data_IF_985372848319
#
_entry.id   IF_985372848319
#
_cell.length_a   1.000
_cell.length_b   1.000
_cell.length_c   1.000
_cell.angle_alpha   90.00
_cell.angle_beta   90.00
_cell.angle_gamma   90.00
#
_symmetry.space_group_name_H-M   'P 1'
#
loop_
_entity.id
_entity.type
_entity.pdbx_description
1 polymer ?
#
# COMPACT_ATOMS: atom_id res chain seq x y z
N UNK A 1 22.55 -6.15 8.49
CA UNK A 1 22.59 -6.94 7.25
C UNK A 1 21.98 -5.72 6.15
N UNK A 2 22.74 -6.18 5.03
CA UNK A 2 22.83 -5.29 4.03
C UNK A 2 21.73 -5.09 3.06
N UNK A 3 20.62 -4.49 2.92
CA UNK A 3 19.84 -4.30 1.91
C UNK A 3 20.28 -4.20 0.61
N UNK A 4 20.56 -4.81 -0.33
CA UNK A 4 20.29 -5.13 -1.24
C UNK A 4 19.17 -4.13 -2.41
N UNK A 5 19.88 -3.46 -3.09
CA UNK A 5 19.24 -2.98 -3.90
C UNK A 5 19.08 -3.86 -5.36
N UNK A 6 17.99 -4.55 -5.41
CA UNK A 6 17.75 -5.53 -6.32
C UNK A 6 17.94 -4.50 -7.96
N UNK A 7 19.08 -5.52 -8.54
CA UNK A 7 19.11 -4.85 -10.18
C UNK A 7 18.08 -5.70 -10.99
N UNK A 8 17.33 -6.77 -10.16
CA UNK A 8 16.53 -7.43 -11.08
C UNK A 8 15.38 -6.63 -11.51
N UNK A 9 14.88 -6.90 -12.94
CA UNK A 9 13.40 -6.55 -13.34
C UNK A 9 12.75 -7.08 -13.04
N UNK A 10 11.38 -6.29 -13.16
CA UNK A 10 10.02 -7.24 -12.71
C UNK A 10 9.53 -8.48 -13.23
N UNK A 11 9.75 -8.70 -15.01
CA UNK A 11 10.11 -9.87 -15.20
C UNK A 11 10.51 -11.21 -14.21
N UNK A 12 11.73 -10.72 -13.95
CA UNK A 12 12.65 -11.70 -13.12
C UNK A 12 11.81 -11.94 -11.48
N UNK A 13 10.85 -10.34 -11.06
CA UNK A 13 10.22 -10.84 -10.26
C UNK A 13 8.87 -12.19 -10.37
N UNK A 14 8.03 -11.30 -11.27
CA UNK A 14 6.66 -12.38 -11.69
C UNK A 14 7.23 -13.30 -11.79
N UNK A 15 8.40 -14.03 -12.63
CA UNK A 15 8.82 -15.49 -13.04
C UNK A 15 9.17 -16.27 -11.44
N UNK A 16 10.18 -15.15 -10.65
CA UNK A 16 10.21 -15.88 -9.33
C UNK A 16 8.86 -16.04 -8.43
N UNK A 17 8.13 -15.06 -8.68
CA UNK A 17 6.59 -15.46 -7.82
C UNK A 17 6.03 -17.01 -8.36
N UNK A 18 6.06 -16.94 -9.55
CA UNK A 18 4.85 -18.08 -10.49
C UNK A 18 5.78 -19.56 -10.38
N UNK A 19 7.08 -19.85 -10.27
CA UNK A 19 7.77 -20.89 -9.97
C UNK A 19 8.17 -21.45 -8.71
N UNK A 20 7.71 -20.19 -7.69
CA UNK A 20 7.91 -20.45 -6.38
C UNK A 20 9.57 -19.62 -5.79
N UNK A 21 10.46 -19.29 -6.75
CA UNK A 21 11.52 -19.36 -6.59
C UNK A 21 11.74 -18.31 -5.39
N UNK A 22 10.59 -17.25 -5.14
CA UNK A 22 11.05 -16.27 -5.22
C UNK A 22 11.70 -15.93 -2.93
N UNK A 23 10.91 -16.93 -2.41
CA UNK A 23 11.69 -17.57 -1.36
C UNK A 23 13.45 -17.50 -0.92
N UNK A 24 13.60 -17.27 -2.30
CA UNK A 24 14.92 -18.41 -2.10
C UNK A 24 16.01 -16.79 -2.65
N UNK A 25 15.17 -16.29 -3.75
CA UNK A 25 16.07 -14.83 -4.28
C UNK A 25 15.81 -13.84 -3.58
N UNK A 26 14.48 -13.49 -3.06
CA UNK A 26 14.07 -12.38 -2.41
C UNK A 26 13.80 -12.38 -0.94
N UNK A 27 14.17 -11.10 -0.02
CA UNK A 27 13.73 -10.65 1.13
C UNK A 27 13.15 -9.14 1.64
N UNK A 28 12.09 -9.21 2.80
CA UNK A 28 11.61 -8.44 3.10
C UNK A 28 12.78 -7.10 3.33
N UNK A 29 12.45 -6.11 3.07
CA UNK A 29 13.10 -4.79 2.49
C UNK A 29 14.12 -4.94 1.67
N UNK A 30 14.02 -5.66 0.20
CA UNK A 30 14.68 -5.14 -0.96
C UNK A 30 13.99 -4.50 -1.60
N UNK A 31 14.43 -3.46 -2.52
CA UNK A 31 13.73 -2.31 -3.26
C UNK A 31 14.24 -2.68 -4.86
N UNK A 32 12.94 -2.39 -5.73
CA UNK A 32 13.17 -2.18 -6.75
C UNK A 32 12.64 -0.91 -7.48
N UNK A 33 13.03 -0.88 -8.33
CA UNK A 33 12.48 0.60 -9.33
C UNK A 33 11.36 0.38 -9.78
N UNK A 34 10.49 1.38 -9.80
CA UNK A 34 9.08 1.03 -10.51
C UNK A 34 8.67 2.60 -11.28
N UNK A 35 8.91 2.14 -13.39
CA UNK A 35 8.34 3.59 -13.95
C UNK A 35 6.88 3.91 -13.74
N UNK A 36 6.55 4.84 -13.36
CA UNK A 36 5.27 5.12 -13.98
C UNK A 36 5.09 6.24 -15.57
N UNK A 37 5.92 6.22 -15.93
CA UNK A 37 6.47 7.33 -17.22
C UNK A 37 6.00 8.73 -16.43
N UNK A 38 5.01 9.24 -17.14
CA UNK A 38 4.86 10.59 -16.60
C UNK A 38 4.67 11.27 -15.30
N UNK A 39 4.06 9.92 -14.38
CA UNK A 39 4.26 10.14 -13.15
C UNK A 39 5.23 9.81 -12.19
N UNK A 40 6.42 9.59 -13.16
CA UNK A 40 8.00 9.38 -12.70
C UNK A 40 8.47 8.32 -11.92
N UNK A 41 9.22 7.59 -11.34
CA UNK A 41 10.00 6.51 -11.31
C UNK A 41 10.12 6.68 -9.47
N UNK A 42 9.61 5.42 -9.10
CA UNK A 42 9.37 5.40 -7.46
C UNK A 42 10.11 4.29 -7.41
N UNK A 43 10.65 4.32 -5.66
CA UNK A 43 11.30 3.19 -5.46
C UNK A 43 10.07 1.92 -4.75
N UNK A 44 9.89 0.65 -5.38
CA UNK A 44 8.64 -0.17 -4.08
C UNK A 44 10.22 -0.98 -3.07
N UNK A 45 9.68 -1.62 -2.21
CA UNK A 45 9.93 -2.06 -1.22
C UNK A 45 8.68 -3.51 -0.68
N UNK A 46 9.63 -4.59 -0.93
CA UNK A 46 9.29 -5.86 -0.33
C UNK A 46 9.01 -5.86 0.86
N UNK A 47 7.43 -5.66 1.46
CA UNK A 47 6.77 -5.93 2.85
C UNK A 47 6.45 -7.21 3.73
N UNK A 48 6.34 -7.45 2.85
CA UNK A 48 5.69 -9.46 3.17
C UNK A 48 5.78 -10.48 2.23
N UNK A 49 5.33 -11.75 2.88
CA UNK A 49 5.44 -12.72 1.63
C UNK A 49 4.67 -13.31 2.16
N UNK A 50 4.13 -14.35 1.33
CA UNK A 50 2.72 -14.97 1.74
C UNK A 50 1.66 -14.78 2.92
N UNK A 51 1.13 -13.39 3.05
CA UNK A 51 0.10 -12.71 3.83
C UNK A 51 -1.39 -12.12 3.64
N UNK A 52 -0.93 -11.48 2.54
CA UNK A 52 -2.46 -10.97 1.67
C UNK A 52 -3.18 -12.00 1.42
N UNK A 53 -4.60 -12.87 1.61
CA UNK A 53 -5.04 -13.29 1.27
C UNK A 53 -5.84 -12.50 -0.34
N UNK A 54 -5.83 -13.52 -1.49
CA UNK A 54 -6.03 -13.67 -2.58
C UNK A 54 -7.23 -13.58 -2.35
N UNK A 55 -8.27 -12.78 -3.71
CA UNK A 55 -9.72 -12.25 -3.37
C UNK A 55 -10.28 -13.54 -4.09
N UNK A 56 -9.75 -14.34 -5.14
CA UNK A 56 -10.53 -15.76 -5.38
C UNK A 56 -10.62 -16.71 -4.49
N UNK A 57 -10.15 -16.81 -3.16
CA UNK A 57 -9.58 -17.46 -1.73
C UNK A 57 -8.69 -18.89 -1.78
N UNK A 58 -7.90 -19.10 -3.28
CA UNK A 58 -7.31 -19.36 -3.59
C UNK A 58 -5.78 -19.71 -2.69
N UNK A 59 -5.33 -18.89 -2.21
CA UNK A 59 -4.24 -19.03 -0.59
C UNK A 59 -3.86 -17.17 -0.54
N UNK A 60 -2.68 -17.49 -0.83
CA UNK A 60 -1.91 -16.51 -0.03
C UNK A 60 -0.96 -15.38 -1.25
N UNK A 61 -0.95 -13.70 -1.68
CA UNK A 61 -0.32 -13.49 -2.84
C UNK A 61 1.45 -14.68 -2.14
N UNK A 62 2.25 -14.30 -2.91
CA UNK A 62 3.64 -14.71 -2.70
C UNK A 62 4.52 -13.39 -1.75
N UNK A 63 3.95 -12.46 -2.67
CA UNK A 63 5.08 -11.13 -2.55
C UNK A 63 4.26 -9.99 -2.00
N UNK A 64 4.25 -8.90 -1.14
CA UNK A 64 3.42 -7.41 -1.14
C UNK A 64 4.56 -6.81 -1.11
N UNK A 65 4.49 -5.47 -2.32
CA UNK A 65 5.14 -4.37 -2.48
C UNK A 65 4.56 -3.39 -2.18
N UNK A 66 4.83 -2.14 -1.47
CA UNK A 66 4.87 -0.88 -1.13
C UNK A 66 5.35 0.25 -1.67
N UNK A 67 5.18 0.88 -2.46
CA UNK A 67 6.14 2.07 -2.48
C UNK A 67 6.98 2.98 -1.34
N UNK A 68 8.12 3.02 -1.20
CA UNK A 68 9.11 3.43 -0.32
C UNK A 68 9.10 5.00 -0.29
N UNK A 69 8.52 5.63 -1.63
CA UNK A 69 8.68 6.45 -1.18
C UNK A 69 7.16 7.26 -2.12
N UNK A 70 6.38 8.48 -1.96
CA UNK A 70 5.57 8.82 -1.89
C UNK A 70 5.23 8.89 -3.69
N UNK A 71 3.60 8.54 -4.23
CA UNK A 71 3.75 9.23 -5.72
C UNK A 71 3.56 10.92 -5.58
N UNK A 72 4.04 10.97 -7.10
CA UNK A 72 4.42 12.48 -7.27
C UNK A 72 3.23 13.27 -6.74
N UNK A 73 1.86 12.64 -7.30
CA UNK A 73 0.79 12.92 -6.96
C UNK A 73 -0.08 13.22 -5.60
N UNK A 74 -0.28 14.12 -4.92
CA UNK A 74 -1.14 14.22 -3.66
C UNK A 74 -2.25 13.67 -4.03
N UNK A 75 -3.04 13.49 -3.21
CA UNK A 75 -4.57 12.58 -3.49
C UNK A 75 -5.65 13.39 -2.24
N UNK A 76 -6.31 13.63 -2.35
CA UNK A 76 -7.75 13.38 -0.89
C UNK A 76 -8.27 11.82 -1.09
N UNK A 77 -8.59 11.32 0.00
CA UNK A 77 -9.30 10.36 0.46
C UNK A 77 -10.64 10.39 -0.10
N UNK A 78 -11.53 11.49 -0.28
CA UNK A 78 -12.43 11.58 -0.82
C UNK A 78 -12.74 13.10 -1.38
N UNK A 79 -13.34 13.45 -2.29
CA UNK A 79 -13.83 14.70 -2.58
C UNK A 79 -14.24 15.74 -1.16
N UNK A 80 -15.64 14.81 -1.13
CA UNK A 80 -16.27 15.46 0.38
C UNK A 80 -15.61 15.40 1.24
N UNK A 81 -15.29 15.69 2.84
CA UNK A 81 -15.32 15.79 4.04
C UNK A 81 -15.62 14.54 4.65
N UNK A 82 -16.10 13.30 4.57
CA UNK A 82 -16.55 12.10 4.91
C UNK A 82 -15.76 10.83 4.68
N UNK A 83 -16.12 9.80 5.61
CA UNK A 83 -15.43 8.97 5.78
C UNK A 83 -16.48 7.30 5.19
N UNK A 84 -17.94 8.07 5.12
CA UNK A 84 -18.90 7.17 5.39
C UNK A 84 -18.69 5.53 4.82
N UNK A 85 -18.08 5.88 3.70
CA UNK A 85 -18.44 4.40 2.92
C UNK A 85 -17.16 3.74 3.41
N UNK A 86 -15.84 4.11 4.08
CA UNK A 86 -14.65 3.37 3.99
C UNK A 86 -13.76 3.39 2.79
N UNK A 87 -12.65 2.73 2.97
CA UNK A 87 -11.75 2.59 1.61
C UNK A 87 -12.78 2.48 0.49
N UNK A 88 -13.79 1.05 0.60
CA UNK A 88 -14.38 0.58 -0.19
C UNK A 88 -14.94 1.38 -1.41
N UNK A 89 -15.72 2.58 -0.86
CA UNK A 89 -16.29 3.89 -2.02
C UNK A 89 -15.56 4.70 -1.76
N UNK A 90 -14.49 5.15 -1.24
CA UNK A 90 -13.31 6.24 -1.39
C UNK A 90 -12.61 6.92 -2.62
N UNK A 91 -13.12 7.94 -3.23
CA UNK A 91 -12.22 8.04 -4.67
C UNK A 91 -10.94 8.26 -4.70
N UNK A 92 -10.14 8.06 -3.32
CA UNK A 92 -8.89 7.53 -3.76
C UNK A 92 -9.01 5.77 -4.35
N UNK A 93 -9.31 4.73 -4.08
CA UNK A 93 -9.48 3.64 -4.50
C UNK A 93 -9.76 3.72 -5.51
N UNK A 94 -11.05 4.55 -5.87
CA UNK A 94 -11.32 5.04 -7.51
C UNK A 94 -10.11 5.47 -8.40
N UNK A 95 -9.71 6.25 -7.62
CA UNK A 95 -8.50 6.98 -8.51
C UNK A 95 -7.24 6.32 -8.78
N UNK A 96 -6.71 5.37 -8.27
CA UNK A 96 -5.91 4.60 -8.27
C UNK A 96 -6.21 3.44 -9.39
N UNK A 97 -7.02 3.23 -9.10
CA UNK A 97 -7.27 2.08 -9.84
C UNK A 97 -7.58 2.48 -11.57
N UNK A 98 -8.34 3.70 -11.94
CA UNK A 98 -8.46 4.28 -13.00
C UNK A 98 -7.92 4.78 -13.38
N UNK A 99 -6.56 5.83 -12.54
CA UNK A 99 -5.56 6.62 -13.06
C UNK A 99 -4.08 6.16 -13.10
N UNK A 100 -3.94 5.56 -12.11
CA UNK A 100 -2.60 5.24 -11.01
C UNK A 100 -2.27 3.80 -11.96
N UNK A 101 -3.13 2.72 -11.99
CA UNK A 101 -2.40 1.41 -12.26
C UNK A 101 -2.68 1.15 -14.14
N UNK A 102 -3.13 1.64 -14.64
CA UNK A 102 -2.94 1.87 -16.54
C UNK A 102 -1.42 2.57 -16.64
N UNK A 103 -0.92 3.68 -15.32
CA UNK A 103 0.50 3.87 -15.64
C UNK A 103 1.57 3.11 -15.38
N UNK A 104 1.70 1.64 -14.53
CA UNK A 104 1.78 0.53 -13.79
C UNK A 104 2.22 -0.06 -15.84
N UNK A 105 3.84 -0.58 -15.79
CA UNK A 105 4.17 -1.37 -17.28
C UNK A 105 3.42 -2.70 -17.13
N UNK A 106 3.16 -2.80 -18.32
CA UNK A 106 2.58 -4.20 -18.81
C UNK A 106 2.59 -6.07 -18.34
N UNK A 107 4.08 -5.57 -17.95
CA UNK A 107 4.29 -6.84 -17.15
C UNK A 107 3.73 -7.09 -15.83
N UNK A 108 3.28 -5.97 -15.19
CA UNK A 108 3.20 -5.45 -14.01
C UNK A 108 1.33 -5.61 -13.79
N UNK A 109 0.48 -4.91 -14.89
CA UNK A 109 -0.68 -4.78 -15.36
C UNK A 109 -1.66 -6.28 -15.33
N UNK A 110 -0.17 -7.32 -16.16
CA UNK A 110 -0.46 -8.55 -16.26
C UNK A 110 -0.81 -9.77 -15.71
N UNK A 111 0.41 -9.10 -14.80
CA UNK A 111 0.54 -10.52 -13.38
C UNK A 111 0.17 -10.01 -12.25
N UNK A 112 -0.14 -8.90 -11.54
CA UNK A 112 -0.66 -8.49 -10.43
C UNK A 112 -2.15 -8.84 -9.64
N UNK A 113 -1.54 -9.90 -8.64
CA UNK A 113 -2.95 -10.61 -8.23
C UNK A 113 -3.69 -9.64 -7.08
N UNK A 114 -5.28 -9.64 -7.63
CA UNK A 114 -6.29 -9.25 -6.75
C UNK A 114 -6.18 -9.52 -5.41
N UNK A 115 -6.23 -8.94 -4.21
CA UNK A 115 -6.26 -9.09 -2.88
C UNK A 115 -6.77 -8.94 -1.76
N UNK A 116 -7.73 -9.35 -1.22
CA UNK A 116 -9.02 -9.38 0.05
C UNK A 116 -7.83 -7.88 0.91
N UNK A 117 -8.87 -6.99 0.45
CA UNK A 117 -8.38 -5.83 1.78
C UNK A 117 -9.72 -5.49 2.48
N UNK A 118 -9.19 -5.22 3.75
CA UNK A 118 -10.15 -4.93 4.90
C UNK A 118 -10.05 -3.49 5.31
N UNK A 119 -11.54 -3.11 5.75
CA UNK A 119 -11.39 -1.31 6.16
C UNK A 119 -13.04 -1.34 6.65
N UNK A 120 -13.11 -0.32 8.00
CA UNK A 120 -13.92 -0.17 8.69
C UNK A 120 -14.80 0.61 7.12
N UNK A 121 -16.02 0.47 8.09
CA UNK A 121 -17.45 1.00 7.30
C UNK A 121 -17.78 1.83 7.89
N UNK A 122 -18.54 3.34 7.97
CA UNK A 122 -19.55 3.87 9.02
C UNK A 122 -21.24 3.17 8.40
N UNK A 123 -21.27 3.63 7.20
CA UNK A 123 -22.26 3.22 6.63
C UNK A 123 -22.50 1.03 7.43
N UNK A 124 -21.45 1.02 6.85
CA UNK A 124 -22.26 -0.78 7.31
C UNK A 124 -21.96 -1.02 8.33
N UNK A 125 -21.43 -0.01 9.53
CA UNK A 125 -21.22 -0.14 11.17
C UNK A 125 -20.45 -1.90 11.23
N UNK A 126 -18.81 -1.88 10.30
CA UNK A 126 -18.51 -3.01 10.57
C UNK A 126 -16.84 -3.01 9.58
N UNK A 127 -16.43 -4.07 9.91
CA UNK A 127 -15.33 -4.44 8.82
C UNK A 127 -15.78 -4.72 7.56
N UNK A 128 -15.47 -4.34 6.76
CA UNK A 128 -15.98 -4.66 5.39
C UNK A 128 -14.44 -5.48 4.54
N UNK A 129 -14.73 -5.49 3.24
CA UNK A 129 -13.91 -6.18 2.57
C UNK A 129 -13.98 -5.71 0.84
N UNK A 130 -12.54 -5.60 0.14
CA UNK A 130 -12.93 -5.29 -1.15
C UNK A 130 -11.64 -5.80 -1.75
N UNK A 131 -11.76 -6.37 -3.19
CA UNK A 131 -11.07 -6.99 -3.97
C UNK A 131 -10.04 -6.05 -4.81
N UNK A 132 -8.59 -5.89 -4.46
CA UNK A 132 -8.20 -4.52 -4.90
C UNK A 132 -6.87 -5.16 -5.62
N UNK A 133 -6.54 -4.31 -6.87
CA UNK A 133 -4.98 -4.69 -7.46
C UNK A 133 -4.12 -3.90 -7.00
N UNK A 134 -4.59 -2.80 -7.02
CA UNK A 134 -3.68 -2.17 -6.23
C UNK A 134 -4.39 -1.00 -4.95
N UNK A 135 -3.90 -0.83 -4.05
CA UNK A 135 -4.36 0.03 -2.79
C UNK A 135 -3.36 0.61 -1.89
N UNK A 136 -3.67 1.10 -0.97
CA UNK A 136 -2.70 1.86 0.25
C UNK A 136 -3.23 0.55 1.47
N UNK A 137 -1.90 0.71 2.57
CA UNK A 137 -2.06 0.61 3.49
C UNK A 137 -3.09 0.32 4.78
N UNK A 138 -3.33 -0.18 5.56
CA UNK A 138 -4.38 0.06 6.50
C UNK A 138 -3.22 0.22 7.85
N UNK A 139 -3.69 0.83 8.85
CA UNK A 139 -3.18 1.18 10.24
C UNK A 139 -2.59 -0.26 10.70
N UNK A 140 -3.64 -1.27 10.35
CA UNK A 140 -2.91 -2.45 11.36
C UNK A 140 -2.01 -3.28 10.60
N UNK A 141 -1.71 -3.33 9.03
CA UNK A 141 -0.51 -3.04 8.33
C UNK A 141 0.75 -2.63 8.62
N UNK A 142 0.51 -1.02 9.07
CA UNK A 142 1.81 -0.47 9.21
C UNK A 142 2.03 -0.54 10.89
N UNK A 143 1.04 -0.58 11.54
CA UNK A 143 1.90 -0.33 13.16
C UNK A 143 1.35 -1.70 14.17
N UNK A 144 0.45 -2.86 13.62
CA UNK A 144 0.37 -3.96 13.88
C UNK A 144 -0.87 -3.91 14.42
N UNK A 145 -0.94 -4.98 15.02
CA UNK A 145 -2.48 -6.10 15.43
C UNK A 145 -2.86 -4.72 16.88
N UNK A 146 -1.96 -4.62 17.90
CA UNK A 146 -2.44 -3.88 19.03
C UNK A 146 -2.76 -2.65 19.05
N UNK A 147 -2.76 -2.17 17.88
CA UNK A 147 -2.61 -0.45 17.23
C UNK A 147 -4.20 -0.40 16.99
N UNK A 148 -4.62 -1.47 16.17
CA UNK A 148 -5.35 -1.00 15.16
C UNK A 148 -7.26 -1.68 15.89
N UNK A 149 -7.75 -0.72 16.01
CA UNK A 149 -9.16 -1.11 16.97
C UNK A 149 -9.95 -2.16 16.05
N UNK A 150 -9.63 -2.40 14.25
CA UNK A 150 -10.44 -2.87 13.91
C UNK A 150 -9.47 -4.70 13.15
N UNK A 151 -10.23 -5.20 12.83
CA UNK A 151 -9.29 -6.14 12.41
C UNK A 151 -9.45 -6.17 10.39
N UNK A 152 -8.19 -5.04 9.91
CA UNK A 152 -8.23 -4.97 8.91
C UNK A 152 -6.69 -5.76 8.08
N UNK A 153 -7.30 -7.18 8.64
CA UNK A 153 -6.20 -8.02 7.75
C UNK A 153 -5.00 -8.54 8.27
N UNK A 154 -3.45 -8.16 7.30
CA UNK A 154 -2.29 -8.54 7.42
C UNK A 154 -1.34 -7.68 7.90
N UNK A 155 -0.57 -7.94 8.63
CA UNK A 155 0.48 -7.03 9.53
C UNK A 155 1.99 -7.06 8.79
N UNK A 156 2.69 -6.00 8.73
CA UNK A 156 4.13 -5.95 8.06
C UNK A 156 5.32 -5.54 8.86
N UNK A 157 4.81 -6.04 9.96
CA UNK A 157 5.56 -6.10 10.95
C UNK A 157 7.29 -5.98 10.65
N UNK A 158 6.96 -7.36 9.62
CA UNK A 158 8.95 -7.33 9.19
C UNK A 158 9.56 -6.26 8.19
N UNK A 159 8.61 -4.79 7.62
CA UNK A 159 9.05 -3.64 7.09
C UNK A 159 9.20 -2.47 8.18
N UNK A 160 7.59 -2.17 8.76
CA UNK A 160 7.31 -1.19 9.80
C UNK A 160 7.96 -1.50 10.73
N UNK A 161 8.97 -1.59 11.65
CA UNK A 161 9.22 -1.88 12.92
C UNK A 161 9.71 -0.86 13.78
N UNK A 162 9.84 0.59 13.26
CA UNK A 162 10.15 1.67 14.19
C UNK A 162 9.44 2.93 13.17
N UNK A 163 9.87 4.19 13.70
CA UNK A 163 8.94 5.62 13.26
C UNK A 163 9.63 6.06 12.04
N UNK A 164 11.21 5.65 11.87
CA UNK A 164 11.91 6.03 10.89
C UNK A 164 11.59 5.11 9.82
N UNK A 165 11.24 3.21 10.06
CA UNK A 165 10.65 2.89 8.33
C UNK A 165 9.42 3.37 8.37
N UNK A 166 8.55 3.93 9.01
CA UNK A 166 7.02 4.10 7.94
C UNK A 166 7.41 5.74 7.51
N UNK A 167 8.73 6.40 8.03
CA UNK A 167 8.63 7.59 6.88
C UNK A 167 9.17 7.03 5.59
N UNK A 168 8.14 7.73 4.89
CA UNK A 168 8.02 8.06 3.15
C UNK A 168 8.71 9.21 2.67
N UNK A 169 9.68 9.32 1.67
CA UNK A 169 10.15 10.27 0.58
C UNK A 169 9.21 10.76 -0.62
N UNK A 170 9.45 12.08 -0.27
CA UNK A 170 8.42 12.86 -1.57
C UNK A 170 9.40 13.01 -2.45
N UNK A 171 8.93 12.38 -3.85
CA UNK A 171 9.64 12.15 -5.12
C UNK A 171 10.70 13.08 -5.53
N UNK A 172 12.27 12.95 -5.74
CA UNK A 172 12.70 13.95 -6.22
C UNK A 172 13.25 14.60 -4.70
N UNK A 173 13.03 14.47 -3.56
CA UNK A 173 13.61 15.35 -2.41
C UNK A 173 14.16 14.54 -1.26
N UNK A 174 14.52 14.76 -0.22
CA UNK A 174 15.03 13.92 0.56
C UNK A 174 14.17 14.47 1.91
N UNK A 175 12.65 15.38 1.50
CA UNK A 175 12.27 15.40 2.63
C UNK A 175 10.78 14.45 2.66
N UNK A 176 10.68 13.74 4.01
CA UNK A 176 9.24 13.23 4.63
C UNK A 176 8.19 13.63 4.17
N UNK A 177 6.81 13.17 4.12
CA UNK A 177 5.62 13.81 4.21
C UNK A 177 4.81 12.76 4.89
N UNK A 178 3.58 13.46 5.57
CA UNK A 178 2.31 13.00 5.77
C UNK A 178 1.68 12.05 4.50
N UNK A 179 1.39 10.59 4.85
CA UNK A 179 0.64 10.18 3.99
C UNK A 179 -0.38 9.28 4.24
N UNK A 180 -1.65 8.77 3.67
CA UNK A 180 -2.48 7.97 3.93
C UNK A 180 -2.44 6.38 4.09
N UNK A 181 -3.56 6.07 4.75
CA UNK A 181 -3.51 4.71 5.85
C UNK A 181 -5.19 4.76 5.20
N UNK A 182 -5.67 3.72 4.45
CA UNK A 182 -6.89 3.28 4.39
C UNK A 182 -8.23 2.93 5.28
N UNK A 183 -7.14 2.98 6.75
CA UNK A 183 -8.02 2.89 7.60
C UNK A 183 -8.67 3.95 8.07
N UNK A 184 -10.46 4.33 8.36
CA UNK A 184 -11.14 4.82 9.13
C UNK A 184 -10.87 5.09 10.66
N UNK A 185 -10.57 6.86 10.71
CA UNK A 185 -10.44 7.52 12.24
C UNK A 185 -12.01 7.83 12.61
N UNK A 186 -12.62 8.72 12.01
CA UNK A 186 -14.12 9.22 12.38
C UNK A 186 -14.72 9.30 11.26
N UNK A 187 -15.85 10.07 11.37
CA UNK A 187 -16.86 10.16 10.44
C UNK A 187 -16.72 11.14 9.33
N UNK A 188 -15.41 11.97 9.42
CA UNK A 188 -14.90 12.48 8.01
C UNK A 188 -13.20 12.90 8.06
N UNK A 189 -12.29 11.81 8.84
CA UNK A 189 -11.15 11.45 9.13
C UNK A 189 -10.71 10.03 8.89
N UNK A 190 -9.40 10.07 7.42
CA UNK A 190 -8.84 8.71 7.63
C UNK A 190 -7.80 8.61 8.29
N UNK A 191 -6.99 7.58 8.54
CA UNK A 191 -5.62 7.60 9.54
C UNK A 191 -4.77 8.08 8.72
N UNK A 192 -3.41 8.56 8.66
CA UNK A 192 -2.40 8.52 8.27
C UNK A 192 -0.90 8.56 9.19
N UNK A 193 0.35 8.08 8.26
CA UNK A 193 1.29 8.12 8.56
C UNK A 193 1.84 10.00 8.78
N UNK A 194 2.58 10.43 9.55
CA UNK A 194 3.00 12.11 9.98
C UNK A 194 4.30 11.20 9.24
N UNK A 195 5.16 12.71 9.07
CA UNK A 195 6.36 13.00 8.23
C UNK A 195 7.55 11.91 9.09
N UNK A 196 6.87 12.42 10.55
CA UNK A 196 8.23 11.61 11.35
C UNK A 196 8.12 10.21 11.58
N UNK A 197 6.88 9.51 10.73
CA UNK A 197 6.58 7.94 10.79
C UNK A 197 5.50 7.47 12.27
N UNK A 198 4.79 8.73 12.81
CA UNK A 198 3.91 8.19 14.06
C UNK A 198 2.33 7.87 13.69
N UNK A 199 1.54 7.52 13.95
CA UNK A 199 0.50 7.87 13.85
C UNK A 199 -0.52 9.00 13.60
N UNK A 200 -1.25 8.82 12.68
CA UNK A 200 -2.56 10.47 12.77
C UNK A 200 -3.22 10.42 12.11
N UNK A 201 -4.28 11.64 11.93
CA UNK A 201 -5.20 11.38 10.85
C UNK A 201 -5.36 13.01 10.17
N UNK A 202 -6.42 12.79 9.39
CA UNK A 202 -6.13 14.07 8.32
C UNK A 202 -7.71 13.94 7.49
N UNK A 203 -8.92 14.77 7.66
CA UNK A 203 -9.38 15.21 6.56
C UNK A 203 -9.90 14.45 5.40
N UNK A 204 -10.68 13.92 5.21
CA UNK A 204 -10.66 12.64 3.90
C UNK A 204 -10.54 13.86 2.93
N UNK A 205 -11.10 15.00 2.62
CA UNK A 205 -11.14 15.70 1.66
C UNK A 205 -9.39 16.75 1.51
N UNK A 206 -8.66 16.22 2.35
CA UNK A 206 -7.32 16.78 2.57
C UNK A 206 -6.77 16.10 1.28
N UNK A 207 -5.21 16.74 0.71
CA UNK A 207 -4.51 16.48 0.01
C UNK A 207 -3.51 15.52 0.48
N UNK A 208 -2.83 14.26 0.70
CA UNK A 208 -1.79 13.50 1.30
C UNK A 208 -0.89 12.75 0.84
N UNK A 209 0.08 12.43 0.46
CA UNK A 209 1.07 11.61 0.22
C UNK A 209 0.48 10.33 -0.13
N UNK A 210 0.55 9.89 -0.98
CA UNK A 210 0.18 8.36 -1.52
C UNK A 210 1.16 7.48 -1.60
N UNK A 211 1.06 6.17 -0.74
CA UNK A 211 2.08 4.84 -0.77
C UNK A 211 1.39 4.39 -1.33
N UNK A 212 1.32 3.27 -2.65
CA UNK A 212 1.01 2.29 -3.49
C UNK A 212 1.43 0.93 -3.12
N UNK A 213 0.32 -0.29 -2.68
CA UNK A 213 1.03 -1.36 -2.69
C UNK A 213 0.34 -2.12 -3.72
N UNK A 214 1.16 -3.68 -3.65
CA UNK A 214 0.52 -4.45 -4.95
C UNK A 214 1.09 -5.68 -4.66
N UNK A 215 0.43 -7.17 -4.97
CA UNK A 215 0.78 -8.68 -4.65
C UNK A 215 1.06 -9.15 -5.88
N UNK A 216 1.90 -10.67 -5.95
CA UNK A 216 2.07 -11.05 -7.11
C UNK A 216 1.76 -12.46 -6.22
#
# INVERSE_FOLDING_TARGET
KNRKNVTADWKEIVIASEDGTYLKKYRIGDTVKLDLGEAGTIMMELVAMNVDELADGSGKAHMTWISKELLKYKHAMNIDATSEGGWMDSDMRFWLRESILPLFPEILRANIQEVTKYSYSFSEKGTISSADSIWIPSRREVFGADIALEDEGAVYTGAYSNDLSRQKICPGTTSTSAWWLRSVYDDNEFFTVNGGGSSSSSYSSSERGVAVGFCF
#
